data_IF_534856147754
#
_entry.id   IF_534856147754
#
_cell.length_a   1.000
_cell.length_b   1.000
_cell.length_c   1.000
_cell.angle_alpha   90.00
_cell.angle_beta   90.00
_cell.angle_gamma   90.00
#
_symmetry.space_group_name_H-M   'P 1'
#
loop_
_entity.id
_entity.type
_entity.pdbx_description
1 polymer ?
#
# COMPACT_ATOMS: atom_id res chain seq x y z
N UNK A 1 22.71 1.15 4.92
CA UNK A 1 21.24 0.46 5.59
C UNK A 1 20.19 0.27 4.61
N UNK A 2 19.54 -1.11 4.05
CA UNK A 2 18.87 -1.51 3.10
C UNK A 2 17.72 -0.61 2.77
N UNK A 3 16.65 0.11 1.89
CA UNK A 3 15.55 0.48 2.41
C UNK A 3 14.38 -0.73 2.12
N UNK A 4 13.74 -0.46 3.85
CA UNK A 4 12.59 -1.20 3.77
C UNK A 4 11.62 -1.08 3.79
N UNK A 5 10.48 -1.69 2.88
CA UNK A 5 8.84 -1.07 2.72
C UNK A 5 7.82 -2.41 2.60
N UNK A 6 7.04 -1.95 4.12
CA UNK A 6 6.14 -3.33 4.43
C UNK A 6 4.39 -2.77 3.49
N UNK A 7 3.89 -3.60 2.69
CA UNK A 7 2.74 -3.71 2.53
C UNK A 7 1.57 -4.58 2.58
N UNK A 8 0.63 -3.80 3.19
CA UNK A 8 -0.43 -4.34 3.89
C UNK A 8 -0.98 -4.13 2.18
N UNK A 9 -1.76 -5.56 2.14
CA UNK A 9 -2.27 -5.94 0.69
C UNK A 9 -1.56 -5.90 -0.13
N UNK A 10 -0.26 -6.10 -0.02
CA UNK A 10 0.57 -6.64 -1.45
C UNK A 10 0.33 -7.76 -2.08
N UNK A 11 -0.59 -8.49 -1.53
CA UNK A 11 -0.70 -9.68 -2.26
C UNK A 11 -1.74 -9.79 -3.55
N UNK A 12 -2.61 -8.47 -3.53
CA UNK A 12 -3.42 -7.92 -5.11
C UNK A 12 -2.41 -7.78 -6.13
N UNK A 13 -3.31 -7.58 -7.39
CA UNK A 13 -2.49 -7.51 -8.66
C UNK A 13 -2.05 -6.22 -8.82
N UNK A 14 -2.22 -5.02 -7.76
CA UNK A 14 -1.56 -3.64 -8.28
C UNK A 14 -0.32 -4.01 -7.26
N UNK A 15 -0.74 -4.79 -5.84
CA UNK A 15 0.49 -4.85 -4.33
C UNK A 15 1.29 -5.67 -4.97
N UNK A 16 1.13 -6.71 -5.83
CA UNK A 16 2.32 -7.49 -6.50
C UNK A 16 3.18 -6.95 -7.43
N UNK A 17 2.90 -5.91 -8.29
CA UNK A 17 3.29 -4.97 -9.48
C UNK A 17 4.20 -4.19 -8.94
N UNK A 18 3.40 -3.12 -7.45
CA UNK A 18 4.77 -2.38 -6.59
C UNK A 18 5.79 -2.89 -5.69
N UNK A 19 5.37 -4.42 -5.62
CA UNK A 19 6.24 -4.77 -4.81
C UNK A 19 7.09 -5.47 -5.57
N UNK A 20 7.13 -5.92 -6.75
CA UNK A 20 7.85 -6.25 -7.75
C UNK A 20 8.93 -4.82 -7.98
N UNK A 21 8.05 -4.27 -7.98
CA UNK A 21 9.12 -2.55 -8.86
C UNK A 21 10.10 -2.31 -7.83
N UNK A 22 9.72 -2.39 -6.28
CA UNK A 22 10.00 -1.78 -5.17
C UNK A 22 11.35 -2.72 -5.37
N UNK A 23 11.42 -4.32 -5.31
CA UNK A 23 12.16 -5.32 -5.34
C UNK A 23 13.42 -5.16 -6.53
N UNK A 24 12.80 -4.52 -7.12
CA UNK A 24 13.59 -4.16 -8.70
C UNK A 24 14.86 -3.09 -8.45
N UNK A 25 14.25 -1.98 -7.66
CA UNK A 25 14.84 -1.16 -7.06
C UNK A 25 15.85 -1.09 -5.79
N UNK A 26 16.06 -2.62 -5.70
CA UNK A 26 16.42 -2.90 -4.15
C UNK A 26 16.04 -2.49 -2.50
N UNK A 27 15.14 -2.37 -3.14
CA UNK A 27 14.45 -2.06 -1.29
C UNK A 27 14.16 -3.48 -1.00
N UNK A 28 13.90 -3.53 0.55
CA UNK A 28 13.81 -5.06 0.72
C UNK A 28 12.15 -4.98 1.08
N UNK A 29 11.66 -5.55 0.48
CA UNK A 29 9.57 -5.68 0.58
C UNK A 29 9.21 -6.66 1.31
N UNK A 30 8.60 -6.93 1.89
CA UNK A 30 7.40 -7.05 3.08
C UNK A 30 6.19 -7.28 2.98
N UNK A 31 5.59 -8.09 2.64
CA UNK A 31 4.05 -8.74 2.08
C UNK A 31 3.16 -8.74 2.89
N UNK A 32 2.49 -8.13 3.86
CA UNK A 32 1.26 -8.88 5.40
C UNK A 32 0.47 -9.24 4.00
N UNK A 33 0.16 -10.73 4.51
CA UNK A 33 -0.69 -11.02 4.07
C UNK A 33 -1.95 -12.44 5.03
N UNK A 34 -2.67 -12.82 4.52
CA UNK A 34 -3.66 -13.64 5.31
C UNK A 34 -3.60 -14.94 5.28
N UNK A 35 -2.73 -15.30 4.03
CA UNK A 35 -1.97 -16.70 3.75
C UNK A 35 -1.09 -17.07 4.60
N UNK A 36 -0.30 -18.28 4.27
CA UNK A 36 0.94 -18.56 5.02
C UNK A 36 1.98 -17.89 4.88
N UNK A 37 2.65 -17.92 5.78
CA UNK A 37 4.77 -17.37 5.09
C UNK A 37 5.31 -17.71 3.97
N UNK A 38 5.53 -16.96 3.45
CA UNK A 38 6.58 -17.51 2.50
C UNK A 38 7.72 -16.17 2.03
N UNK A 39 8.53 -17.02 0.96
CA UNK A 39 9.73 -15.98 0.56
C UNK A 39 9.90 -16.13 -1.26
N UNK A 40 9.44 -15.43 -1.69
CA UNK A 40 9.14 -15.51 -3.44
C UNK A 40 10.05 -14.09 -4.14
N UNK A 41 10.76 -14.52 -5.09
CA UNK A 41 11.48 -13.54 -5.79
C UNK A 41 11.59 -12.17 -5.40
N UNK A 42 12.38 -12.24 -3.91
CA UNK A 42 13.42 -11.47 -3.58
C UNK A 42 12.20 -10.68 -2.40
N UNK A 43 10.92 -10.99 -2.16
CA UNK A 43 9.67 -10.65 -1.66
C UNK A 43 9.56 -11.69 0.07
N UNK A 44 9.25 -10.64 1.38
CA UNK A 44 8.60 -11.83 1.99
C UNK A 44 8.09 -11.66 2.18
N UNK A 45 7.06 -12.66 2.89
CA UNK A 45 5.38 -12.72 2.86
C UNK A 45 5.46 -13.11 4.54
N UNK A 46 4.72 -12.37 4.97
CA UNK A 46 4.60 -12.61 6.44
C UNK A 46 2.60 -12.84 6.96
N UNK A 47 2.48 -13.70 7.43
CA UNK A 47 0.86 -13.86 8.04
C UNK A 47 0.89 -12.93 8.73
N UNK A 48 -0.45 -12.15 8.87
CA UNK A 48 -1.02 -10.66 9.59
C UNK A 48 -2.49 -11.49 9.71
N UNK A 49 -3.14 -11.45 10.75
CA UNK A 49 -4.54 -11.98 11.06
C UNK A 49 -5.17 -10.32 11.47
N UNK A 50 -4.59 -8.80 11.54
CA UNK A 50 -5.09 -7.53 11.92
C UNK A 50 -5.51 -7.55 13.85
N UNK A 51 -5.86 -9.07 13.88
CA UNK A 51 -6.74 -9.55 15.94
C UNK A 51 -4.86 -9.38 16.53
N UNK A 52 -4.14 -9.78 16.35
CA UNK A 52 -3.23 -10.01 17.55
C UNK A 52 -1.60 -8.98 16.91
N UNK A 53 -0.82 -9.04 17.56
CA UNK A 53 0.52 -8.64 17.77
C UNK A 53 1.55 -9.65 17.95
N UNK A 54 1.55 -10.19 16.47
CA UNK A 54 3.20 -11.40 17.00
C UNK A 54 4.36 -10.61 15.89
N UNK A 55 4.65 -11.63 15.76
CA UNK A 55 6.35 -11.27 14.92
C UNK A 55 6.39 -10.34 13.59
N UNK A 56 5.26 -10.33 13.09
CA UNK A 56 5.23 -9.04 12.03
C UNK A 56 5.34 -7.76 12.08
N UNK A 57 5.01 -7.62 13.53
CA UNK A 57 5.56 -6.27 14.57
C UNK A 57 7.20 -5.88 13.78
N UNK A 58 7.94 -6.48 14.37
CA UNK A 58 9.81 -6.64 14.45
C UNK A 58 9.67 -5.95 12.29
N UNK A 59 8.89 -6.44 11.84
CA UNK A 59 8.77 -6.15 10.56
C UNK A 59 8.58 -4.88 10.43
N UNK A 60 8.15 -3.99 11.08
CA UNK A 60 7.81 -2.18 11.02
C UNK A 60 8.91 -1.90 11.27
N UNK A 61 9.79 -2.74 11.93
CA UNK A 61 10.90 -1.59 12.65
C UNK A 61 12.05 -1.18 11.65
N UNK A 62 12.61 -0.30 11.62
CA UNK A 62 12.79 0.35 10.46
C UNK A 62 12.30 0.73 9.15
N UNK A 63 11.02 0.40 8.88
CA UNK A 63 10.10 0.35 7.66
C UNK A 63 10.34 1.86 7.07
N UNK A 64 9.89 2.35 5.88
CA UNK A 64 9.35 3.17 5.31
C UNK A 64 8.15 3.33 5.66
N UNK A 65 7.32 4.17 6.01
CA UNK A 65 5.90 4.46 6.19
C UNK A 65 5.35 5.52 5.62
N UNK A 66 4.42 5.57 4.39
CA UNK A 66 3.77 6.73 4.02
C UNK A 66 2.57 6.87 4.93
N UNK A 67 2.67 8.55 5.41
CA UNK A 67 1.72 8.60 6.34
C UNK A 67 0.36 8.48 5.48
N UNK A 68 -1.04 7.96 6.45
CA UNK A 68 -2.29 7.78 5.75
C UNK A 68 -2.46 8.73 5.28
N UNK A 69 -3.10 9.10 4.03
CA UNK A 69 -3.76 10.20 3.18
C UNK A 69 -4.94 9.57 2.52
N UNK A 70 -5.73 10.60 2.71
CA UNK A 70 -6.97 10.32 1.73
C UNK A 70 -6.61 10.15 0.55
N UNK A 71 -7.84 9.00 -0.13
CA UNK A 71 -7.36 8.82 -1.87
C UNK A 71 -7.49 9.92 -2.36
N UNK A 72 -8.64 11.01 -2.01
CA UNK A 72 -8.25 12.57 -3.00
C UNK A 72 -6.88 13.22 -2.88
N UNK A 73 -6.45 12.85 -1.70
CA UNK A 73 -4.80 13.36 -1.99
C UNK A 73 -3.71 12.49 -2.28
N UNK A 74 -4.29 11.13 -2.15
CA UNK A 74 -3.40 10.22 -3.53
C UNK A 74 -3.42 10.36 -4.51
N UNK A 75 -4.51 10.09 -5.12
CA UNK A 75 -5.20 10.57 -6.57
C UNK A 75 -4.56 11.61 -7.29
N UNK A 76 -4.69 12.86 -6.54
CA UNK A 76 -4.34 14.28 -6.68
C UNK A 76 -2.68 13.56 -6.80
N UNK A 77 -1.74 13.63 -5.96
CA UNK A 77 -0.40 13.78 -6.11
C UNK A 77 0.30 12.70 -7.24
N UNK A 78 -0.25 11.50 -7.37
CA UNK A 78 -0.03 10.34 -8.65
C UNK A 78 -0.48 11.11 -9.87
N UNK A 79 -1.41 11.75 -10.24
CA UNK A 79 -1.92 12.67 -11.16
C UNK A 79 -0.73 13.66 -11.28
N UNK A 80 -0.37 14.38 -10.31
CA UNK A 80 1.08 15.56 -10.54
C UNK A 80 2.41 14.60 -10.74
N UNK A 81 2.89 13.95 -10.47
CA UNK A 81 3.95 13.15 -10.43
C UNK A 81 3.59 12.22 -12.45
N UNK A 82 2.52 11.97 -12.46
CA UNK A 82 2.45 11.68 -14.07
C UNK A 82 2.16 12.86 -15.04
N UNK A 83 2.39 13.63 -14.60
CA UNK A 83 2.35 14.92 -15.64
C UNK A 83 1.10 15.17 -16.16
N UNK A 84 0.00 14.93 -15.31
CA UNK A 84 -1.64 14.86 -16.27
C UNK A 84 -2.17 15.53 -14.53
N UNK A 85 -2.69 17.28 -15.40
CA UNK A 85 -2.85 18.17 -15.06
C UNK A 85 -4.62 18.02 -15.00
N UNK A 86 -5.65 17.15 -15.57
CA UNK A 86 -6.54 17.23 -16.22
C UNK A 86 -7.19 16.27 -15.94
N UNK A 87 -7.56 15.06 -14.57
CA UNK A 87 -8.33 14.07 -14.63
C UNK A 87 -9.45 13.98 -13.41
N UNK A 88 -10.73 14.19 -13.69
CA UNK A 88 -11.77 13.96 -12.73
C UNK A 88 -12.49 12.30 -12.58
N UNK A 89 -12.27 12.80 -10.98
CA UNK A 89 -12.40 10.90 -10.01
C UNK A 89 -13.77 10.09 -11.00
N UNK A 90 -13.25 9.20 -11.16
CA UNK A 90 -14.21 8.10 -11.86
C UNK A 90 -15.42 8.10 -11.15
N UNK A 91 -16.40 8.52 -11.68
CA UNK A 91 -17.79 8.48 -10.73
C UNK A 91 -18.61 7.36 -10.26
N UNK A 92 -18.72 7.39 -9.10
CA UNK A 92 -19.05 5.58 -8.89
C UNK A 92 -19.93 4.71 -9.46
N UNK A 93 -21.23 5.56 -10.66
CA UNK A 93 -21.67 4.58 -10.83
C UNK A 93 -20.75 3.90 -12.35
N UNK A 94 -20.08 4.44 -12.67
CA UNK A 94 -18.94 4.07 -14.07
C UNK A 94 -18.09 3.00 -13.54
N UNK A 95 -17.26 3.66 -11.94
CA UNK A 95 -16.59 2.16 -11.33
C UNK A 95 -17.75 0.86 -10.78
N UNK A 96 -18.77 1.43 -10.99
CA UNK A 96 -19.95 0.07 -10.42
C UNK A 96 -19.81 -1.13 -11.19
N UNK A 97 -19.99 -0.21 -12.54
CA UNK A 97 -20.34 -0.99 -14.07
C UNK A 97 -19.10 -1.49 -14.35
N UNK A 98 -18.04 -0.81 -14.62
CA UNK A 98 -17.13 -1.65 -15.06
C UNK A 98 -16.85 -3.03 -14.17
N UNK A 99 -16.30 -2.79 -12.95
CA UNK A 99 -16.26 -3.54 -11.81
C UNK A 99 -17.09 -4.85 -11.96
N UNK A 100 -18.39 -4.41 -12.16
CA UNK A 100 -19.32 -5.74 -12.64
C UNK A 100 -19.58 -5.89 -14.04
N UNK A 101 -19.09 -5.52 -15.01
CA UNK A 101 -19.18 -6.12 -16.39
C UNK A 101 -17.75 -6.69 -16.89
N UNK A 102 -16.63 -5.63 -16.39
CA UNK A 102 -15.27 -5.74 -17.02
C UNK A 102 -14.49 -6.97 -16.25
N UNK A 103 -14.46 -6.19 -14.75
CA UNK A 103 -13.19 -7.05 -14.07
C UNK A 103 -13.50 -8.02 -13.37
N UNK A 104 -14.64 -8.38 -13.61
CA UNK A 104 -15.54 -9.14 -12.42
C UNK A 104 -15.19 -9.23 -10.88
N UNK A 105 -14.67 -7.90 -10.53
CA UNK A 105 -14.30 -7.69 -9.11
C UNK A 105 -15.60 -6.61 -8.39
N UNK A 106 -15.11 -6.49 -6.84
CA UNK A 106 -15.86 -6.22 -5.90
C UNK A 106 -15.92 -4.33 -6.12
N UNK A 107 -16.73 -3.49 -5.96
CA UNK A 107 -16.73 -2.26 -7.04
C UNK A 107 -16.34 -1.36 -5.48
N UNK A 108 -16.76 -1.92 -3.96
CA UNK A 108 -16.59 -1.64 -2.80
C UNK A 108 -15.28 -1.25 -2.51
N UNK A 109 -14.13 -1.92 -3.25
CA UNK A 109 -12.85 -2.09 -2.96
C UNK A 109 -12.08 -0.97 -3.50
N UNK A 110 -12.47 -0.33 -4.84
CA UNK A 110 -12.27 0.91 -5.49
C UNK A 110 -12.63 2.09 -4.72
N UNK A 111 -14.24 2.35 -4.29
CA UNK A 111 -15.07 3.12 -3.71
C UNK A 111 -14.96 3.32 -2.29
N UNK A 112 -14.52 2.74 -1.68
CA UNK A 112 -14.34 2.87 -0.24
C UNK A 112 -12.50 2.71 0.48
N UNK A 113 -11.96 3.74 0.77
CA UNK A 113 -10.71 3.49 1.55
C UNK A 113 -10.96 3.50 2.70
N UNK A 114 -10.09 3.05 3.72
CA UNK A 114 -9.93 3.04 5.27
C UNK A 114 -8.90 3.68 5.70
N UNK A 115 -8.78 5.11 6.42
CA UNK A 115 -8.33 5.42 7.18
C UNK A 115 -7.90 5.11 8.49
N UNK A 116 -6.74 3.87 8.76
CA UNK A 116 -6.78 3.11 9.42
C UNK A 116 -5.70 4.01 10.49
N UNK A 117 -5.34 4.63 10.99
CA UNK A 117 -4.40 4.72 11.74
C UNK A 117 -4.13 3.52 12.87
N UNK A 118 -2.72 2.81 13.09
CA UNK A 118 -3.17 1.82 13.89
C UNK A 118 -2.69 2.28 15.49
N UNK A 119 -4.08 2.47 16.11
CA UNK A 119 -3.68 3.22 17.43
C UNK A 119 -3.14 2.10 17.98
N UNK A 120 -2.99 0.79 18.44
CA UNK A 120 -2.55 -0.09 19.48
C UNK A 120 -0.53 -0.40 18.76
N UNK A 121 -0.64 0.71 17.97
CA UNK A 121 1.15 0.52 16.87
C UNK A 121 1.58 1.88 17.83
N UNK A 122 0.84 2.73 18.03
CA UNK A 122 1.32 3.85 18.32
C UNK A 122 1.36 4.30 20.05
N UNK A 123 0.10 3.31 20.20
CA UNK A 123 0.54 2.87 22.46
C UNK A 123 1.45 2.21 22.49
N UNK A 124 2.00 1.87 21.28
CA UNK A 124 3.59 0.74 22.12
C UNK A 124 4.75 2.02 21.97
N UNK A 125 4.13 3.14 21.81
CA UNK A 125 5.66 3.88 21.27
C UNK A 125 6.48 3.86 20.06
N UNK A 126 5.61 3.44 18.94
CA UNK A 126 6.46 3.19 17.64
C UNK A 126 6.20 4.53 16.97
N UNK A 127 7.25 4.90 16.50
CA UNK A 127 7.45 6.33 15.66
C UNK A 127 7.63 5.97 14.61
N UNK A 128 6.32 6.56 13.85
CA UNK A 128 6.89 6.53 11.63
C UNK A 128 7.81 7.68 11.15
N UNK A 129 9.28 6.97 11.11
CA UNK A 129 10.19 7.55 10.76
C UNK A 129 9.65 8.13 9.21
N UNK A 130 9.30 9.53 8.81
CA UNK A 130 9.17 10.31 7.61
C UNK A 130 8.11 10.03 6.45
N UNK A 131 7.24 10.76 5.88
CA UNK A 131 6.80 12.13 5.33
C UNK A 131 6.03 12.73 4.73
N UNK A 132 6.52 11.74 3.41
CA UNK A 132 5.65 13.03 2.44
C UNK A 132 5.59 12.09 1.15
N UNK A 133 4.44 12.14 0.72
CA UNK A 133 3.86 11.11 -0.34
C UNK A 133 4.45 12.13 -1.70
N UNK A 134 4.33 13.21 -2.18
CA UNK A 134 4.83 13.77 -3.13
C UNK A 134 6.35 13.13 -3.57
N UNK A 135 6.82 13.21 -2.64
CA UNK A 135 8.56 12.55 -3.04
C UNK A 135 8.63 11.31 -3.61
N UNK A 136 7.74 10.23 -2.85
CA UNK A 136 7.58 8.98 -2.94
C UNK A 136 7.01 8.52 -4.31
N UNK A 137 5.78 9.36 -4.78
CA UNK A 137 5.42 8.99 -6.36
C UNK A 137 6.30 9.84 -6.89
N UNK A 138 6.92 10.52 -6.98
CA UNK A 138 7.43 10.77 -8.65
C UNK A 138 9.55 10.34 -8.49
N UNK A 139 9.98 9.29 -7.70
CA UNK A 139 10.74 8.24 -7.94
C UNK A 139 10.10 6.88 -8.32
N UNK A 140 8.62 6.62 -8.15
CA UNK A 140 8.23 5.21 -8.63
C UNK A 140 7.64 5.56 -9.96
N UNK A 141 7.52 6.98 -10.81
CA UNK A 141 6.51 6.96 -11.57
C UNK A 141 7.44 7.62 -12.85
#
# INVERSE_FOLDING_TARGET
MGKKVVLAGGSGFLGQSVAEFLAAHGYEVVILTRGKSSMEDRIKYIHWDAVQINDWVSELEGCYAVNPVTNKQFMATLRKAMGKSWNPPAPAPFVWLGAYLLMKTEPSLALTGRNCLPEKLLDSGFTFHYSDLETTLKELV
#
